data_IF_032166810376
#
_entry.id   IF_032166810376
#
_cell.length_a   1.000
_cell.length_b   1.000
_cell.length_c   1.000
_cell.angle_alpha   90.00
_cell.angle_beta   90.00
_cell.angle_gamma   90.00
#
_symmetry.space_group_name_H-M   'P 1'
#
loop_
_entity.id
_entity.type
_entity.pdbx_description
1 polymer ?
#
# COMPACT_ATOMS: atom_id res chain seq x y z
N UNK A 1 1.23 -2.67 10.04
CA UNK A 1 2.88 -2.05 10.05
C UNK A 1 3.70 -1.91 11.10
N UNK A 2 4.52 -1.50 10.77
CA UNK A 2 5.78 -1.52 11.93
C UNK A 2 6.39 -0.23 11.61
N UNK A 3 6.64 0.81 12.50
CA UNK A 3 8.15 1.66 12.04
C UNK A 3 9.42 0.85 11.47
N UNK A 4 9.69 1.39 10.28
CA UNK A 4 11.31 1.12 9.79
C UNK A 4 11.80 2.54 10.40
N UNK A 5 13.17 2.00 10.12
CA UNK A 5 14.72 2.96 10.69
C UNK A 5 14.31 4.11 10.81
N UNK A 6 14.20 4.60 9.30
CA UNK A 6 14.07 6.09 8.66
C UNK A 6 13.23 6.60 9.54
N UNK A 7 11.58 5.84 9.67
CA UNK A 7 10.25 6.45 10.90
C UNK A 7 10.71 6.90 12.06
N UNK A 8 11.74 5.90 12.58
CA UNK A 8 11.94 5.89 13.83
C UNK A 8 13.29 7.33 14.11
N UNK A 9 13.94 7.40 13.59
CA UNK A 9 14.57 8.74 13.26
C UNK A 9 14.21 10.25 13.05
N UNK A 10 12.82 9.85 12.20
CA UNK A 10 11.96 11.16 12.09
C UNK A 10 11.50 11.63 13.32
N UNK A 11 10.29 10.71 13.65
CA UNK A 11 9.76 10.62 14.76
C UNK A 11 9.85 10.74 16.07
N UNK A 12 11.10 9.80 16.25
CA UNK A 12 12.00 9.96 18.17
C UNK A 12 11.13 9.31 18.83
N UNK A 13 10.35 8.30 18.35
CA UNK A 13 9.16 7.83 19.81
C UNK A 13 10.17 7.24 20.77
N UNK A 14 9.75 7.33 21.89
CA UNK A 14 10.02 6.79 22.98
C UNK A 14 11.32 5.34 23.10
N UNK A 15 12.01 4.98 23.29
CA UNK A 15 12.57 3.65 23.49
C UNK A 15 12.62 2.85 24.28
N UNK A 16 12.24 1.80 24.01
CA UNK A 16 11.86 0.28 24.77
C UNK A 16 12.72 -1.06 24.57
N UNK A 17 13.34 -1.82 25.52
CA UNK A 17 13.38 -2.54 25.58
C UNK A 17 13.15 -3.85 24.43
N UNK A 18 13.67 -4.57 23.77
CA UNK A 18 13.25 -5.52 22.73
C UNK A 18 12.77 -6.67 22.89
N UNK A 19 11.54 -7.38 22.86
CA UNK A 19 11.00 -8.18 23.54
C UNK A 19 11.65 -9.36 23.04
N UNK A 20 12.45 -9.90 24.55
CA UNK A 20 13.28 -10.86 24.80
C UNK A 20 11.93 -12.30 24.95
N UNK A 21 10.92 -11.94 24.79
CA UNK A 21 10.15 -13.44 24.58
C UNK A 21 9.69 -13.95 23.56
N UNK A 22 9.86 -12.74 22.35
CA UNK A 22 9.42 -13.41 20.83
C UNK A 22 10.17 -13.96 20.75
N UNK A 23 9.55 -15.20 19.65
CA UNK A 23 10.58 -15.88 19.41
C UNK A 23 11.46 -15.40 18.04
N UNK A 24 11.67 -14.41 17.47
CA UNK A 24 11.93 -14.15 16.64
C UNK A 24 13.44 -12.87 17.52
N UNK A 25 13.41 -12.55 18.59
CA UNK A 25 14.13 -11.84 19.25
C UNK A 25 15.88 -12.10 19.03
N UNK A 26 16.29 -13.40 18.86
CA UNK A 26 17.79 -13.64 18.74
C UNK A 26 17.96 -12.65 17.29
N UNK A 27 16.95 -13.48 16.18
CA UNK A 27 17.67 -12.45 14.70
C UNK A 27 17.39 -10.53 14.69
N UNK A 28 16.07 -10.58 15.86
CA UNK A 28 15.93 -9.13 15.63
C UNK A 28 17.02 -8.08 16.41
N UNK A 29 17.61 -8.45 17.66
CA UNK A 29 18.76 -7.97 17.97
C UNK A 29 20.18 -7.85 17.61
N UNK A 30 20.09 -8.90 16.64
CA UNK A 30 21.29 -8.99 15.83
C UNK A 30 21.07 -8.05 14.07
N UNK A 31 20.08 -7.61 14.27
CA UNK A 31 20.21 -6.88 13.06
C UNK A 31 19.38 -5.47 13.28
N UNK A 32 18.76 -5.19 14.89
CA UNK A 32 18.47 -3.77 14.57
C UNK A 32 18.74 -3.29 15.83
N UNK A 33 19.06 -4.30 17.12
CA UNK A 33 19.70 -4.19 18.30
C UNK A 33 18.49 -4.49 19.36
N UNK A 34 19.29 -4.32 20.37
CA UNK A 34 18.45 -4.29 21.64
C UNK A 34 17.68 -3.24 22.27
N UNK A 35 16.72 -2.85 20.98
CA UNK A 35 15.90 -1.54 21.43
C UNK A 35 14.95 -1.74 20.75
N UNK A 36 13.49 -1.65 20.88
CA UNK A 36 12.25 -1.29 19.69
C UNK A 36 11.70 -0.45 20.36
N UNK A 37 10.73 0.36 19.46
CA UNK A 37 9.70 1.53 19.74
C UNK A 37 8.22 0.99 19.51
N UNK A 38 7.27 2.13 19.85
CA UNK A 38 5.86 1.12 20.02
C UNK A 38 5.37 1.96 18.55
N UNK A 39 4.17 1.67 17.87
CA UNK A 39 3.84 2.92 16.88
C UNK A 39 2.76 3.58 17.43
N UNK A 40 2.60 3.16 18.78
CA UNK A 40 1.59 4.14 19.57
C UNK A 40 1.52 4.97 20.15
N UNK A 41 3.21 5.22 20.51
CA UNK A 41 3.64 6.26 20.90
C UNK A 41 3.86 7.60 19.91
N UNK A 42 3.45 7.51 18.22
CA UNK A 42 3.39 8.39 17.43
C UNK A 42 1.99 8.81 17.54
N UNK A 43 1.41 10.03 17.38
CA UNK A 43 0.44 10.94 17.18
C UNK A 43 -0.67 10.63 16.58
N UNK A 44 -1.85 10.33 16.42
CA UNK A 44 -3.01 9.71 15.49
C UNK A 44 -3.25 9.63 14.40
N UNK A 45 -2.77 11.06 13.92
CA UNK A 45 -2.55 11.48 12.67
C UNK A 45 -1.70 11.26 12.11
N UNK A 46 -0.35 10.81 12.56
CA UNK A 46 0.57 10.81 11.67
C UNK A 46 1.01 9.22 11.50
N UNK A 47 -0.17 8.38 12.27
CA UNK A 47 -0.15 6.99 12.57
C UNK A 47 -1.63 6.52 11.34
N UNK A 48 -2.20 7.74 11.02
CA UNK A 48 -3.29 7.66 9.89
C UNK A 48 -2.93 7.50 8.70
N UNK A 49 -1.59 8.91 8.55
CA UNK A 49 -1.22 9.22 7.07
C UNK A 49 0.14 7.69 7.00
N UNK A 50 0.68 7.40 7.34
CA UNK A 50 1.59 6.04 7.76
C UNK A 50 0.73 4.83 6.88
N UNK A 51 -0.50 4.72 7.62
CA UNK A 51 -1.48 3.51 6.95
C UNK A 51 -1.77 3.58 6.07
N UNK A 52 -2.47 5.18 6.02
CA UNK A 52 -2.76 5.85 4.10
C UNK A 52 -2.34 5.17 2.68
N UNK A 53 -0.52 5.88 3.32
CA UNK A 53 0.50 5.98 2.54
C UNK A 53 0.54 4.30 1.94
N UNK A 54 1.20 3.76 3.13
CA UNK A 54 1.13 2.10 2.38
C UNK A 54 0.41 1.13 1.99
N UNK A 55 -1.02 1.55 2.04
CA UNK A 55 -2.55 1.05 1.30
C UNK A 55 -2.24 1.59 0.12
N UNK A 56 -2.03 3.02 -0.10
CA UNK A 56 -1.49 3.34 -1.62
C UNK A 56 -0.86 3.17 -2.10
N UNK A 57 0.30 2.68 -1.80
CA UNK A 57 1.63 1.82 -2.39
C UNK A 57 0.76 0.66 -3.34
N UNK A 58 -0.16 0.23 -2.37
CA UNK A 58 -0.23 -1.26 -3.05
C UNK A 58 -1.54 -1.04 -4.09
N UNK A 59 -2.06 0.48 -3.96
CA UNK A 59 -3.08 0.61 -5.06
C UNK A 59 -2.40 0.97 -6.65
N UNK A 60 -2.50 -0.01 -7.20
CA UNK A 60 -2.36 0.27 -9.17
C UNK A 60 -3.34 1.59 -9.72
N UNK A 61 -2.67 3.30 -9.60
CA UNK A 61 -3.74 3.89 -10.72
C UNK A 61 -3.81 3.13 -11.57
N UNK A 62 -4.60 2.73 -12.07
CA UNK A 62 -5.57 2.78 -13.36
C UNK A 62 -5.51 3.85 -13.94
N UNK A 63 -4.85 4.35 -15.22
CA UNK A 63 -4.81 5.29 -15.83
C UNK A 63 -7.02 6.02 -16.17
N UNK A 64 -7.03 6.63 -15.96
CA UNK A 64 -8.48 6.81 -16.54
C UNK A 64 -8.51 6.56 -17.80
N UNK A 65 -7.57 7.19 -18.11
CA UNK A 65 -7.45 7.30 -19.99
C UNK A 65 -7.24 5.78 -20.54
N UNK A 66 -6.97 4.69 -19.42
CA UNK A 66 -6.67 3.13 -20.01
C UNK A 66 -8.12 2.72 -20.32
N UNK A 67 -9.09 2.87 -19.32
CA UNK A 67 -9.93 2.39 -18.88
C UNK A 67 -10.90 2.89 -19.96
N UNK A 68 -10.86 4.31 -20.46
CA UNK A 68 -11.49 5.09 -21.57
C UNK A 68 -11.23 4.71 -22.99
N UNK A 69 -9.94 4.53 -23.38
CA UNK A 69 -9.74 3.51 -24.66
C UNK A 69 -10.20 2.45 -24.77
N UNK A 70 -10.34 1.69 -23.69
CA UNK A 70 -10.87 0.21 -23.47
C UNK A 70 -12.10 0.21 -24.50
N UNK A 71 -12.99 1.30 -23.18
CA UNK A 71 -14.50 1.53 -23.59
C UNK A 71 -14.84 1.95 -24.90
N UNK A 72 -13.81 3.22 -25.15
CA UNK A 72 -14.15 3.25 -26.63
C UNK A 72 -14.36 2.18 -28.00
N UNK A 73 -12.84 1.22 -27.73
CA UNK A 73 -12.73 0.09 -28.19
C UNK A 73 -13.90 -0.73 -28.13
N UNK A 74 -14.48 -1.07 -27.29
CA UNK A 74 -15.78 -2.04 -27.21
C UNK A 74 -16.83 -1.77 -27.68
N UNK A 75 -17.19 -0.19 -27.20
CA UNK A 75 -18.11 0.43 -28.01
C UNK A 75 -18.35 -0.10 -29.38
N UNK A 76 -17.04 0.52 -30.14
CA UNK A 76 -16.93 -0.05 -31.78
C UNK A 76 -17.14 -0.94 -32.36
N UNK A 77 -16.56 -1.87 -31.63
CA UNK A 77 -16.85 -3.47 -31.51
C UNK A 77 -18.17 -3.59 -31.78
N UNK A 78 -18.97 -3.58 -30.63
CA UNK A 78 -20.23 -3.99 -30.72
C UNK A 78 -21.35 -2.78 -31.29
N UNK A 79 -20.96 -1.88 -31.79
CA UNK A 79 -21.46 -1.52 -33.05
C UNK A 79 -21.37 -1.56 -34.28
N UNK A 80 -19.87 -2.32 -34.30
CA UNK A 80 -20.09 -3.22 -35.83
C UNK A 80 -20.39 -4.05 -35.79
N UNK A 81 -20.64 -5.04 -34.72
CA UNK A 81 -20.79 -6.52 -34.39
C UNK A 81 -22.83 -6.13 -35.30
N UNK A 82 -23.13 -5.02 -34.51
CA UNK A 82 -24.29 -4.86 -34.17
C UNK A 82 -25.02 -4.17 -36.05
N UNK A 83 -24.17 -3.89 -36.68
CA UNK A 83 -24.35 -3.47 -38.06
C UNK A 83 -24.53 -4.67 -39.45
N UNK A 84 -23.54 -5.53 -38.75
CA UNK A 84 -23.44 -6.59 -39.95
C UNK A 84 -24.17 -7.59 -39.36
N UNK A 85 -24.77 -7.35 -38.35
CA UNK A 85 -26.08 -8.65 -37.82
C UNK A 85 -27.54 -7.97 -38.92
N UNK A 86 -27.55 -6.73 -38.72
CA UNK A 86 -28.63 -6.25 -38.97
C UNK A 86 -28.88 -6.56 -40.88
N UNK A 87 -27.27 -6.26 -41.58
CA UNK A 87 -27.02 -6.88 -43.24
C UNK A 87 -27.09 -8.03 -43.51
N UNK A 88 -27.07 -9.26 -42.32
CA UNK A 88 -27.46 -10.41 -42.61
C UNK A 88 -27.95 -10.97 -42.37
N UNK A 89 -29.40 -9.84 -42.52
CA UNK A 89 -31.06 -10.42 -41.85
C UNK A 89 -32.08 -10.01 -42.81
#
# INVERSE_FOLDING_TARGET
IALNMDQVEEYTPPENPAKVTDSRFETYVLEYGSSSWELDALEPSVIADLVEDEIRSFIKPIPWKAVEQDEDHDAKIIKELSKTLKENK
#
